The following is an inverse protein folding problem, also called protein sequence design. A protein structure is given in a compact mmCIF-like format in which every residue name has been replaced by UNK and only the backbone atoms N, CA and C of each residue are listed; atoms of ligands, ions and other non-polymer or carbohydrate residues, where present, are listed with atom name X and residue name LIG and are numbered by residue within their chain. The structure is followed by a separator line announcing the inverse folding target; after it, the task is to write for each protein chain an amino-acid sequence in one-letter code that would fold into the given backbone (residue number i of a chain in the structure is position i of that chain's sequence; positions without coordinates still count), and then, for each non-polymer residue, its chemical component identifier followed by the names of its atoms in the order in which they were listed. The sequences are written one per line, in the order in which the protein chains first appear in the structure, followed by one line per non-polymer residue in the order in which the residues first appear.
data_IF_370386309212
#
_entry.id   IF_370386309212
#
_cell.length_a   1.000
_cell.length_b   1.000
_cell.length_c   1.000
_cell.angle_alpha   90.00
_cell.angle_beta   90.00
_cell.angle_gamma   90.00
#
_symmetry.space_group_name_H-M   'P 1'
#
loop_
_entity.id
_entity.type
_entity.pdbx_description
1 polymer ?
#
# COMPACT_ATOMS: atom_id res chain seq x y z
N UNK A 1 31.63 1.08 -6.69
CA UNK A 1 31.57 -0.74 -6.68
C UNK A 1 31.54 -0.84 -5.10
N UNK A 2 30.25 -1.52 -5.19
CA UNK A 2 29.47 -2.14 -3.84
C UNK A 2 28.45 -2.59 -4.13
N UNK A 3 28.02 -2.95 -5.39
CA UNK A 3 26.15 -2.77 -5.79
C UNK A 3 25.41 -3.29 -5.10
N UNK A 4 25.20 -4.61 -4.28
CA UNK A 4 24.30 -4.99 -3.57
C UNK A 4 24.42 -4.50 -1.89
N UNK A 5 25.28 -4.48 -1.85
CA UNK A 5 24.62 -3.17 -0.03
C UNK A 5 23.90 -2.05 -0.70
N UNK A 6 24.66 -1.20 -1.84
CA UNK A 6 23.87 -0.24 -1.86
C UNK A 6 22.14 -0.42 -2.43
N UNK A 7 22.05 -1.80 -3.31
CA UNK A 7 20.84 -2.18 -3.46
C UNK A 7 19.60 -2.26 -2.51
N UNK A 8 20.76 -3.12 -0.97
CA UNK A 8 19.85 -3.06 0.29
C UNK A 8 19.21 -2.54 0.66
N UNK A 9 20.09 -1.38 0.64
CA UNK A 9 20.15 -0.07 1.48
C UNK A 9 19.23 0.96 0.87
N UNK A 10 19.19 0.82 -0.40
CA UNK A 10 17.90 1.93 -0.73
C UNK A 10 16.51 1.15 -1.02
N UNK A 11 16.41 -0.55 -0.90
CA UNK A 11 15.27 -0.73 -0.63
C UNK A 11 14.85 -0.63 0.56
N UNK A 12 15.79 -1.06 1.82
CA UNK A 12 15.44 0.13 2.93
C UNK A 12 14.67 0.84 3.38
N UNK A 13 15.37 1.94 2.71
CA UNK A 13 15.20 3.36 2.59
C UNK A 13 13.66 3.25 1.92
N UNK A 14 13.11 2.65 0.88
CA UNK A 14 11.93 3.14 0.25
C UNK A 14 11.14 2.36 1.01
N UNK A 15 11.59 0.60 1.36
CA UNK A 15 10.37 0.11 2.97
C UNK A 15 9.92 1.12 3.86
N UNK A 16 11.09 1.56 4.34
CA UNK A 16 10.74 2.41 5.68
C UNK A 16 10.10 3.63 5.10
N UNK A 17 10.01 4.50 3.77
CA UNK A 17 8.93 5.70 3.38
C UNK A 17 7.78 4.81 3.10
N UNK A 18 7.66 3.67 2.57
CA UNK A 18 6.53 2.82 2.67
C UNK A 18 5.78 2.94 3.79
N UNK A 19 6.33 2.59 5.27
CA UNK A 19 5.93 2.36 6.64
C UNK A 19 5.29 3.34 6.77
N UNK A 20 6.01 4.63 7.01
CA UNK A 20 5.65 6.12 7.36
C UNK A 20 4.75 6.57 6.48
N UNK A 21 4.59 6.45 5.38
CA UNK A 21 2.96 6.95 4.61
C UNK A 21 2.01 6.57 4.33
N UNK A 22 2.53 5.33 4.28
CA UNK A 22 1.30 3.92 4.31
C UNK A 22 0.68 4.10 5.68
N UNK A 23 1.32 3.64 6.73
CA UNK A 23 1.48 3.72 8.37
C UNK A 23 0.21 4.99 8.57
N UNK A 24 0.60 6.44 8.12
CA UNK A 24 -0.24 7.44 8.42
C UNK A 24 -1.31 7.49 7.14
N UNK A 25 -1.35 6.85 6.38
CA UNK A 25 -2.44 6.69 5.25
C UNK A 25 -3.48 5.87 6.42
N UNK A 26 -2.69 4.34 6.68
CA UNK A 26 -3.57 3.49 7.49
C UNK A 26 -4.39 4.24 8.26
N UNK A 27 -3.80 5.14 9.55
CA UNK A 27 -3.80 5.41 10.58
C UNK A 27 -5.42 6.48 10.19
N UNK A 28 -5.19 7.23 9.39
CA UNK A 28 -6.22 8.53 9.18
C UNK A 28 -7.11 7.46 8.35
N UNK A 29 -7.37 6.54 7.76
CA UNK A 29 -8.78 5.74 7.10
C UNK A 29 -9.09 5.08 8.56
N UNK A 30 -8.32 4.55 9.51
CA UNK A 30 -8.54 3.86 10.58
C UNK A 30 -9.26 4.73 11.36
N UNK A 31 -9.19 5.86 11.50
CA UNK A 31 -9.78 7.38 12.65
C UNK A 31 -11.05 7.31 12.20
N UNK A 32 -11.00 7.31 10.80
CA UNK A 32 -11.97 8.11 10.00
C UNK A 32 -13.26 6.63 10.12
N UNK A 33 -12.87 5.65 9.59
CA UNK A 33 -13.66 4.47 9.83
C UNK A 33 -14.29 4.38 11.45
N UNK A 34 -13.46 4.33 12.34
CA UNK A 34 -13.34 4.27 13.26
C UNK A 34 -14.67 5.33 14.04
N UNK A 35 -14.39 6.52 13.84
CA UNK A 35 -15.28 7.73 14.34
C UNK A 35 -16.87 7.18 12.86
N UNK A 36 -16.81 6.94 12.04
CA UNK A 36 -17.87 6.04 11.37
C UNK A 36 -18.60 5.47 12.36
N UNK A 37 -18.17 4.24 12.58
CA UNK A 37 -18.96 2.77 12.93
C UNK A 37 -19.04 3.53 14.70
N UNK A 38 -18.15 4.31 15.39
CA UNK A 38 -18.96 4.87 16.55
C UNK A 38 -20.19 6.31 16.53
N UNK A 39 -20.53 6.81 15.80
CA UNK A 39 -21.35 7.46 15.11
C UNK A 39 -22.73 6.63 14.63
N UNK A 40 -22.49 5.47 14.08
CA UNK A 40 -23.51 4.49 13.39
C UNK A 40 -23.65 4.01 14.86
N UNK A 41 -23.01 3.13 15.94
CA UNK A 41 -23.25 2.45 17.48
C UNK A 41 -24.03 3.46 18.07
N UNK A 42 -23.85 4.65 18.55
CA UNK A 42 -24.79 5.55 19.01
C UNK A 42 -26.31 5.49 18.13
N UNK A 43 -26.33 5.60 16.87
CA UNK A 43 -27.75 5.92 16.39
C UNK A 43 -28.14 4.31 16.03
N UNK A 44 -27.82 3.47 16.05
CA UNK A 44 -28.59 2.42 16.05
C UNK A 44 -28.53 1.45 17.80
N UNK A 45 -27.99 1.91 18.20
CA UNK A 45 -27.79 1.75 20.11
C UNK A 45 -26.81 0.12 19.78
N UNK A 46 -25.66 0.25 19.26
CA UNK A 46 -25.21 -0.96 19.43
C UNK A 46 -24.65 -1.40 20.79
N UNK A 47 -24.46 -2.86 21.05
CA UNK A 47 -23.36 -2.91 22.39
C UNK A 47 -22.49 -2.36 22.36
N UNK A 48 -21.58 -1.81 23.32
CA UNK A 48 -20.14 -1.83 23.88
C UNK A 48 -19.55 -3.05 22.86
N UNK A 49 -19.79 -4.32 23.37
CA UNK A 49 -18.89 -5.41 22.57
C UNK A 49 -19.03 -5.62 21.29
N UNK A 50 -20.63 -5.13 20.71
CA UNK A 50 -20.31 -4.90 18.94
C UNK A 50 -19.74 -4.41 18.30
N UNK A 51 -19.48 -2.89 18.96
CA UNK A 51 -18.73 -1.79 18.55
C UNK A 51 -17.51 -2.46 18.21
N UNK A 52 -16.77 -2.77 19.37
CA UNK A 52 -15.21 -3.47 19.57
C UNK A 52 -15.36 -4.65 18.94
N UNK A 53 -16.03 -5.23 19.06
CA UNK A 53 -15.34 -6.93 17.61
C UNK A 53 -15.42 -5.73 16.16
N UNK A 54 -16.50 -4.98 16.12
CA UNK A 54 -16.71 -4.01 14.53
C UNK A 54 -15.33 -3.71 14.35
N UNK A 55 -14.48 -2.37 15.60
CA UNK A 55 -13.57 -2.22 15.48
C UNK A 55 -12.33 -3.13 15.15
N UNK A 56 -12.34 -3.96 15.79
CA UNK A 56 -11.14 -5.01 15.86
C UNK A 56 -10.86 -5.82 14.24
N UNK A 57 -12.13 -6.23 13.87
CA UNK A 57 -11.99 -6.29 12.42
C UNK A 57 -11.62 -5.73 11.22
N UNK A 58 -12.04 -4.61 11.35
CA UNK A 58 -11.83 -3.22 10.34
C UNK A 58 -10.44 -2.97 10.71
N UNK A 59 -9.52 -3.26 11.49
CA UNK A 59 -8.04 -2.72 12.08
C UNK A 59 -7.22 -4.38 11.69
N UNK A 60 -7.72 -5.17 11.73
CA UNK A 60 -7.42 -6.55 10.99
C UNK A 60 -7.19 -6.85 9.67
N UNK A 61 -8.39 -5.94 9.17
CA UNK A 61 -8.52 -5.83 7.50
C UNK A 61 -7.36 -4.88 7.36
N UNK A 62 -7.20 -3.68 7.50
CA UNK A 62 -6.65 -2.95 7.09
C UNK A 62 -5.31 -2.75 7.72
N UNK A 63 -4.87 -4.00 8.46
CA UNK A 63 -3.63 -4.03 9.03
C UNK A 63 -3.03 -4.75 8.03
N UNK A 64 -3.91 -6.31 7.50
CA UNK A 64 -3.34 -7.15 6.53
C UNK A 64 -3.26 -6.26 5.21
N UNK A 65 -3.93 -5.61 4.85
CA UNK A 65 -4.16 -4.78 3.60
C UNK A 65 -2.37 -3.79 3.80
N UNK A 66 -2.46 -3.85 4.91
CA UNK A 66 -1.08 -2.71 5.01
C UNK A 66 0.36 -3.41 5.17
N UNK A 67 0.25 -4.79 5.68
CA UNK A 67 1.15 -5.77 5.92
C UNK A 67 1.42 -6.20 4.10
N UNK A 68 -0.04 -6.90 3.49
CA UNK A 68 0.20 -7.63 2.46
C UNK A 68 0.88 -5.97 1.09
N UNK A 69 0.54 -4.60 0.91
CA UNK A 69 0.92 -3.75 0.53
C UNK A 69 2.44 -3.58 0.98
N UNK A 70 3.21 -3.65 1.94
CA UNK A 70 4.55 -3.54 2.21
C UNK A 70 5.09 -4.42 1.25
N UNK A 71 4.67 -5.58 1.47
CA UNK A 71 5.35 -7.20 0.71
C UNK A 71 5.35 -6.90 -0.86
N UNK A 72 4.29 -6.30 -1.56
CA UNK A 72 3.79 -6.29 -3.00
C UNK A 72 4.71 -4.89 -3.44
N UNK A 73 4.48 -3.82 -2.60
CA UNK A 73 5.76 -2.84 -2.60
C UNK A 73 7.17 -2.98 -2.81
N UNK A 74 7.38 -4.04 -1.75
CA UNK A 74 9.15 -4.56 -2.15
C UNK A 74 9.07 -5.61 -2.99
N UNK A 75 8.32 -6.54 -3.15
CA UNK A 75 8.16 -7.12 -4.13
C UNK A 75 8.30 -6.43 -5.94
N UNK A 76 7.74 -5.30 -6.23
CA UNK A 76 7.44 -3.97 -6.76
C UNK A 76 8.75 -3.87 -7.54
N UNK A 77 9.19 -3.49 -6.52
CA UNK A 77 10.54 -2.78 -5.97
C UNK A 77 11.84 -3.69 -7.11
N UNK A 78 11.92 -5.04 -6.55
CA UNK A 78 12.83 -5.58 -7.11
C UNK A 78 12.62 -6.62 -8.16
N UNK A 79 11.55 -6.35 -8.90
CA UNK A 79 11.24 -6.59 -10.15
C UNK A 79 11.19 -5.98 -11.58
N UNK A 80 11.08 -4.87 -11.16
CA UNK A 80 11.17 -3.40 -11.90
C UNK A 80 12.50 -2.14 -11.74
N UNK A 81 13.41 -2.79 -10.48
CA UNK A 81 14.60 -2.20 -10.18
C UNK A 81 15.48 -2.48 -11.50
N UNK A 82 15.67 -2.96 -12.44
CA UNK A 82 16.59 -3.11 -13.82
C UNK A 82 16.14 -1.99 -14.46
N UNK A 83 15.05 -1.61 -14.40
CA UNK A 83 14.11 -0.79 -15.52
C UNK A 83 14.08 0.64 -14.80
N UNK A 84 14.17 0.65 -13.94
CA UNK A 84 13.84 2.09 -13.04
C UNK A 84 15.58 3.09 -12.65
N UNK A 85 15.55 4.02 -13.92
CA UNK A 85 16.17 4.88 -14.21
C UNK A 85 16.36 5.86 -12.61
N UNK A 86 17.57 6.45 -12.34
CA UNK A 86 18.03 7.07 -10.98
C UNK A 86 17.44 8.74 -11.73
N UNK A 87 16.41 9.36 -10.99
CA UNK A 87 16.27 10.87 -11.08
C UNK A 87 16.33 11.63 -9.98
N UNK A 88 16.17 12.66 -10.00
CA UNK A 88 16.80 13.74 -9.32
C UNK A 88 15.78 14.40 -8.55
N UNK A 89 14.40 14.13 -8.55
CA UNK A 89 13.04 14.97 -7.36
C UNK A 89 12.58 13.82 -7.33
N UNK A 90 11.23 13.90 -6.48
CA UNK A 90 10.45 12.96 -5.50
C UNK A 90 9.43 13.56 -6.00
N UNK A 91 8.59 12.58 -7.00
CA UNK A 91 7.21 12.69 -7.21
C UNK A 91 5.93 12.22 -6.43
N UNK A 92 5.27 12.79 -5.45
CA UNK A 92 4.38 12.47 -5.07
C UNK A 92 2.73 12.33 -5.62
N UNK A 93 3.13 11.64 -7.10
CA UNK A 93 2.01 12.06 -8.30
C UNK A 93 1.46 10.07 -8.58
N UNK A 94 1.24 9.48 -6.96
CA UNK A 94 0.33 8.13 -6.85
C UNK A 94 -0.96 8.56 -6.20
N UNK A 95 -2.19 8.21 -6.04
CA UNK A 95 -3.09 8.07 -4.78
C UNK A 95 -3.71 6.68 -5.75
N UNK A 96 -4.76 5.54 -4.65
CA UNK A 96 -4.71 6.02 -2.75
C UNK A 96 -3.10 5.04 -1.96
N UNK A 97 -2.50 3.99 -3.32
CA UNK A 97 -1.77 2.89 -2.49
C UNK A 97 -0.43 2.91 -3.74
N UNK A 98 0.78 3.65 -2.81
CA UNK A 98 2.09 4.27 -3.53
C UNK A 98 3.09 3.30 -3.08
N UNK A 99 3.58 2.77 -4.46
CA UNK A 99 4.72 2.36 -4.01
C UNK A 99 6.08 3.41 -3.73
N UNK A 100 6.28 3.67 -2.91
CA UNK A 100 8.02 4.08 -2.24
C UNK A 100 9.04 4.25 -3.12
N UNK A 101 9.68 4.52 -4.37
CA UNK A 101 10.65 5.31 -4.55
C UNK A 101 11.66 6.69 -4.35
N UNK A 102 13.05 6.14 -4.62
CA UNK A 102 13.44 6.97 -4.44
C UNK A 102 14.18 7.40 -5.98
N UNK A 103 13.84 7.36 -6.62
CA UNK A 103 14.01 7.34 -8.45
C UNK A 103 12.84 7.90 -9.15
N UNK A 104 13.17 9.02 -9.79
CA UNK A 104 11.98 9.72 -11.05
C UNK A 104 12.43 9.37 -12.19
N UNK A 105 11.85 10.33 -13.20
CA UNK A 105 11.83 10.13 -14.61
C UNK A 105 11.25 11.89 -15.18
N UNK A 106 12.39 12.62 -15.00
CA UNK A 106 12.44 14.11 -16.08
C UNK A 106 11.37 13.89 -17.61
N UNK A 107 10.34 14.38 -17.92
CA UNK A 107 10.16 13.99 -18.74
C UNK A 107 10.15 15.79 -19.40
N UNK A 108 10.13 16.91 -18.67
CA UNK A 108 10.04 18.58 -18.81
C UNK A 108 11.30 18.57 -19.32
N UNK A 109 12.34 18.40 -19.52
CA UNK A 109 14.01 18.70 -20.15
C UNK A 109 13.74 17.77 -21.04
N UNK A 110 12.69 17.06 -21.75
CA UNK A 110 12.99 16.72 -23.45
C UNK A 110 13.63 15.47 -23.64
N UNK A 111 13.57 14.49 -22.47
CA UNK A 111 14.14 13.58 -22.24
C UNK A 111 13.06 12.62 -22.96
N UNK A 112 12.31 12.12 -23.51
CA UNK A 112 11.97 10.98 -23.85
C UNK A 112 12.72 9.39 -22.82
N UNK A 113 12.54 8.99 -21.74
CA UNK A 113 13.25 8.47 -21.16
C UNK A 113 12.86 6.73 -21.31
N UNK A 114 11.71 6.56 -21.84
CA UNK A 114 11.49 4.67 -22.04
C UNK A 114 11.81 4.88 -23.38
N UNK A 115 11.65 3.67 -24.34
CA UNK A 115 11.13 3.44 -25.83
C UNK A 115 9.96 3.59 -26.17
N UNK A 116 9.78 5.35 -26.21
CA UNK A 116 8.54 5.56 -26.55
C UNK A 116 7.28 5.54 -24.97
N UNK A 117 7.66 4.72 -24.42
CA UNK A 117 6.75 4.54 -23.23
C UNK A 117 5.96 5.71 -22.16
N UNK A 118 4.62 5.43 -22.39
CA UNK A 118 4.17 7.27 -21.85
C UNK A 118 4.12 6.35 -20.49
N UNK A 119 3.91 7.79 -18.88
CA UNK A 119 3.31 7.65 -17.89
C UNK A 119 2.58 6.53 -17.35
N UNK A 120 1.31 6.74 -18.57
CA UNK A 120 0.13 6.38 -18.28
C UNK A 120 -0.02 4.35 -18.44
N UNK A 121 1.32 3.96 -18.80
CA UNK A 121 1.90 2.32 -19.02
C UNK A 121 2.11 1.78 -18.17
N UNK A 122 2.80 2.88 -16.96
CA UNK A 122 3.22 2.76 -15.96
C UNK A 122 2.13 2.65 -14.63
N UNK A 123 1.33 3.49 -15.00
CA UNK A 123 0.03 3.47 -13.64
C UNK A 123 -0.69 2.52 -14.56
N UNK A 124 -1.26 1.95 -15.69
CA UNK A 124 -1.70 0.65 -15.42
C UNK A 124 -1.25 -0.63 -15.28
N UNK A 125 0.37 -0.44 -15.58
CA UNK A 125 1.41 -2.09 -15.28
C UNK A 125 1.13 -1.76 -13.58
N UNK A 126 0.64 -0.80 -12.79
CA UNK A 126 0.73 -0.71 -11.16
C UNK A 126 -0.18 -0.93 -10.86
N UNK A 127 -2.03 -0.89 -11.50
CA UNK A 127 -2.95 -0.98 -11.37
C UNK A 127 -3.03 -2.57 -11.25
N UNK A 128 -2.48 -3.73 -12.74
CA UNK A 128 -2.24 -4.53 -13.15
C UNK A 128 -1.55 -5.75 -11.82
N UNK A 129 -0.59 -4.49 -10.99
CA UNK A 129 0.51 -5.12 -9.66
C UNK A 129 -0.72 -5.25 -8.25
N UNK A 130 -1.25 -4.18 -8.06
CA UNK A 130 -1.92 -3.63 -7.13
C UNK A 130 -2.85 -4.74 -6.94
N UNK A 131 -3.83 -4.60 -8.32
CA UNK A 131 -5.15 -5.44 -7.95
C UNK A 131 -5.35 -7.06 -7.50
N UNK A 132 -3.84 -7.61 -8.13
CA UNK A 132 -3.92 -8.68 -7.34
C UNK A 132 -3.15 -9.11 -6.07
N UNK A 133 -2.49 -8.16 -5.64
CA UNK A 133 -1.67 -8.09 -4.69
C UNK A 133 -2.88 -7.41 -3.60
N UNK A 134 -3.49 -6.74 -3.53
CA UNK A 134 -4.37 -6.27 -2.27
C UNK A 134 -5.64 -7.55 -2.65
N UNK A 135 -5.90 -8.37 -4.01
CA UNK A 135 -6.76 -9.36 -3.62
C UNK A 135 -6.26 -10.22 -3.06
N UNK A 136 -4.96 -10.57 -2.81
CA UNK A 136 -4.67 -11.35 -1.95
C UNK A 136 -5.26 -11.49 -0.64
N UNK A 137 -4.81 -10.31 -0.07
CA UNK A 137 -5.23 -9.25 1.61
C UNK A 137 -6.40 -9.85 1.58
N UNK A 138 -7.15 -9.04 0.72
CA UNK A 138 -9.20 -9.32 0.73
C UNK A 138 -9.19 -11.38 0.40
N UNK A 139 -8.62 -11.49 -0.35
CA UNK A 139 -8.51 -13.35 0.14
C UNK A 139 -8.46 -13.91 1.20
N UNK A 140 -7.49 -13.16 2.07
CA UNK A 140 -6.76 -14.16 2.71
C UNK A 140 -7.79 -13.79 4.45
N UNK A 141 -7.76 -12.31 4.10
CA UNK A 141 -8.86 -11.87 5.52
C UNK A 141 -10.14 -12.44 5.17
N UNK A 142 -10.91 -12.71 4.27
CA UNK A 142 -12.06 -13.66 4.05
C UNK A 142 -12.04 -14.94 4.28
N UNK A 143 -10.56 -15.41 4.49
CA UNK A 143 -10.67 -16.76 4.60
C UNK A 143 -11.01 -16.98 6.46
N UNK A 144 -9.96 -16.04 6.73
CA UNK A 144 -9.68 -15.84 8.16
C UNK A 144 -11.41 -15.54 9.43
N UNK A 145 -11.82 -14.61 8.64
CA UNK A 145 -12.91 -13.79 9.13
C UNK A 145 -14.12 -15.16 9.03
N UNK A 146 -13.95 -16.13 8.06
CA UNK A 146 -14.83 -17.05 7.44
C UNK A 146 -14.80 -17.94 8.60
N UNK A 147 -13.71 -18.43 9.45
CA UNK A 147 -13.44 -19.06 10.22
C UNK A 147 -14.06 -18.90 11.60
N UNK A 148 -13.54 -17.36 12.04
CA UNK A 148 -13.88 -16.87 13.29
C UNK A 148 -15.60 -17.34 13.07
N UNK A 149 -16.27 -16.70 12.35
CA UNK A 149 -17.57 -16.67 12.66
C UNK A 149 -18.35 -18.31 12.57
N UNK A 150 -16.91 -19.47 12.66
CA UNK A 150 -17.65 -20.90 12.68
C UNK A 150 -17.35 -21.42 14.42
N UNK A 151 -16.52 -20.48 14.80
CA UNK A 151 -15.61 -20.50 16.79
C UNK A 151 -16.63 -19.79 17.04
N UNK A 152 -17.64 -18.74 16.56
CA UNK A 152 -18.52 -18.05 17.81
C UNK A 152 -20.08 -18.40 17.91
#
# INVERSE_FOLDING_TARGET
MNTLTDIFLQQIVELFFYIIFGGISFAVVFIVISLTLTGFAFLFQWSKTDLILKLQNVFRFLFLLFVVGALGNSLWYFFLKEQFYHAADVLTYFVPVIPFHSRYIDFECGGYLFNGIQMWHLRLLWFAWAIPCYGIGIFLFLIDYKKRLKQS
#
